data_IF_315531736337
#
_entry.id   IF_315531736337
#
_cell.length_a   1.000
_cell.length_b   1.000
_cell.length_c   1.000
_cell.angle_alpha   90.00
_cell.angle_beta   90.00
_cell.angle_gamma   90.00
#
_symmetry.space_group_name_H-M   'P 1'
#
loop_
_entity.id
_entity.type
_entity.pdbx_description
1 polymer ?
#
# COMPACT_ATOMS: atom_id res chain seq x y z
N UNK A 1 -9.88 -38.52 15.48
CA UNK A 1 -9.71 -37.23 15.40
C UNK A 1 -10.50 -36.47 14.61
N UNK A 2 -11.22 -35.23 15.29
CA UNK A 2 -11.41 -34.20 13.75
C UNK A 2 -10.81 -34.11 12.89
N UNK A 3 -10.99 -33.58 11.77
CA UNK A 3 -10.35 -33.86 10.47
C UNK A 3 -10.40 -31.91 11.05
N UNK A 4 -8.92 -31.37 11.30
CA UNK A 4 -8.67 -29.74 10.52
C UNK A 4 -9.17 -29.51 10.05
N UNK A 5 -9.82 -28.65 9.56
CA UNK A 5 -10.43 -28.01 8.54
C UNK A 5 -9.54 -26.87 7.90
N UNK A 6 -9.63 -26.07 6.67
CA UNK A 6 -8.50 -25.57 6.25
C UNK A 6 -8.63 -24.02 6.18
N UNK A 7 -9.60 -23.26 6.73
CA UNK A 7 -9.64 -22.04 7.75
C UNK A 7 -8.85 -22.61 9.11
N UNK A 8 -8.80 -23.67 10.01
CA UNK A 8 -7.95 -23.64 11.59
C UNK A 8 -6.70 -24.33 10.94
N UNK A 9 -6.39 -24.58 9.52
CA UNK A 9 -5.02 -24.82 9.59
C UNK A 9 -3.86 -23.81 8.97
N UNK A 10 -4.90 -23.10 8.42
CA UNK A 10 -4.20 -20.99 8.34
C UNK A 10 -4.13 -20.99 9.77
N UNK A 11 -5.32 -20.07 10.76
CA UNK A 11 -4.64 -19.52 12.04
C UNK A 11 -3.82 -20.34 12.69
N UNK A 12 -3.47 -21.68 12.89
CA UNK A 12 -2.38 -22.17 13.45
C UNK A 12 -0.72 -21.52 12.83
N UNK A 13 -0.51 -20.65 11.90
CA UNK A 13 0.15 -19.99 11.56
C UNK A 13 0.12 -18.65 11.48
N UNK A 14 -0.46 -17.79 12.26
CA UNK A 14 -0.80 -16.55 12.50
C UNK A 14 -0.43 -16.24 13.65
N UNK A 15 0.35 -15.20 13.93
CA UNK A 15 0.51 -14.64 15.37
C UNK A 15 -0.48 -13.45 15.58
N UNK A 16 -1.28 -13.40 15.92
CA UNK A 16 -2.70 -11.98 16.37
C UNK A 16 -2.13 -11.33 17.63
N UNK A 17 -0.72 -11.46 18.12
CA UNK A 17 -0.68 -10.54 19.10
C UNK A 17 -0.57 -9.13 19.03
N UNK A 18 -0.45 -8.53 17.21
CA UNK A 18 -0.34 -7.77 17.44
C UNK A 18 -1.28 -6.63 16.58
N UNK A 19 -1.57 -5.93 16.47
CA UNK A 19 -2.46 -4.90 15.08
C UNK A 19 -2.04 -5.61 14.04
N UNK A 20 -1.22 -5.84 13.28
CA UNK A 20 -0.40 -6.93 12.54
C UNK A 20 -1.00 -7.71 12.57
N UNK A 21 -1.59 -9.05 12.22
CA UNK A 21 -1.40 -10.04 12.37
C UNK A 21 -0.06 -11.56 11.24
N UNK A 22 0.67 -11.44 12.13
CA UNK A 22 1.86 -11.98 11.11
C UNK A 22 1.92 -13.12 10.43
N UNK A 23 2.10 -13.67 9.20
CA UNK A 23 1.65 -14.95 8.56
C UNK A 23 3.73 -15.32 9.35
N UNK A 24 3.32 -16.84 9.61
CA UNK A 24 4.98 -17.11 10.41
C UNK A 24 5.10 -18.16 9.42
N UNK A 25 4.38 -18.81 8.79
CA UNK A 25 5.24 -19.94 7.99
C UNK A 25 5.79 -19.29 6.53
N UNK A 26 5.83 -20.04 5.52
CA UNK A 26 6.62 -19.45 4.08
C UNK A 26 6.31 -17.96 3.72
N UNK A 27 7.66 -17.16 3.42
CA UNK A 27 7.19 -16.03 3.23
C UNK A 27 8.04 -15.91 1.49
N UNK A 28 7.72 -15.75 0.73
CA UNK A 28 8.27 -15.23 -0.76
C UNK A 28 9.34 -14.09 -0.98
N UNK A 29 10.62 -14.25 -1.87
CA UNK A 29 10.79 -13.28 -1.80
C UNK A 29 11.02 -11.77 -1.97
N UNK A 30 9.16 -11.81 -2.13
CA UNK A 30 8.87 -10.49 -2.39
C UNK A 30 8.75 -9.84 -0.58
N UNK A 31 8.49 -10.87 0.14
CA UNK A 31 8.16 -10.76 1.08
C UNK A 31 6.29 -10.90 1.50
N UNK A 32 6.09 -11.95 1.15
CA UNK A 32 4.43 -11.91 0.94
C UNK A 32 4.42 -13.59 1.22
N UNK A 33 3.27 -13.80 2.62
CA UNK A 33 2.81 -15.08 2.83
C UNK A 33 2.63 -15.60 2.33
N UNK A 34 3.33 -17.59 2.38
CA UNK A 34 2.28 -17.52 1.14
C UNK A 34 1.53 -19.45 1.77
N UNK A 35 0.14 -19.61 1.49
CA UNK A 35 -0.81 -20.84 2.34
C UNK A 35 -1.38 -21.56 0.69
N UNK A 36 0.02 -22.65 0.60
CA UNK A 36 -0.09 -23.62 -0.61
C UNK A 36 0.04 -22.74 -1.73
N UNK A 37 -0.75 -22.95 -2.08
CA UNK A 37 -0.62 -22.14 -3.79
C UNK A 37 -0.94 -20.61 -3.96
N UNK A 38 -1.51 -20.07 -2.88
CA UNK A 38 -2.06 -18.86 -2.96
C UNK A 38 -1.36 -18.15 -1.89
N UNK A 39 -1.42 -16.51 -1.86
CA UNK A 39 -0.95 -15.82 -1.21
C UNK A 39 -1.69 -15.69 0.29
N UNK A 40 -1.17 -15.93 1.47
CA UNK A 40 -2.03 -15.53 2.85
C UNK A 40 -2.69 -15.25 2.78
N UNK A 41 -2.33 -14.03 2.82
CA UNK A 41 -3.58 -12.79 2.81
C UNK A 41 -4.44 -12.21 1.83
N UNK A 42 -4.74 -13.10 0.79
CA UNK A 42 -5.63 -13.18 -0.26
C UNK A 42 -6.45 -14.42 0.38
N UNK A 43 -6.15 -15.38 0.63
CA UNK A 43 -7.29 -16.36 1.60
C UNK A 43 -7.86 -15.66 3.18
N UNK A 44 -6.98 -14.93 3.71
CA UNK A 44 -7.50 -14.07 4.75
C UNK A 44 -8.56 -13.20 4.48
N UNK A 45 -8.47 -13.00 3.27
CA UNK A 45 -9.24 -11.89 2.68
C UNK A 45 -10.95 -12.62 2.67
N UNK A 46 -10.20 -13.44 1.62
CA UNK A 46 -11.76 -14.28 1.67
C UNK A 46 -12.46 -14.83 2.14
N UNK A 47 -11.57 -15.45 3.49
CA UNK A 47 -12.35 -16.13 4.43
C UNK A 47 -13.04 -15.44 5.16
N UNK A 48 -12.85 -13.95 5.74
CA UNK A 48 -13.42 -13.42 6.47
C UNK A 48 -14.65 -13.05 5.65
N UNK A 49 -14.64 -12.87 4.42
CA UNK A 49 -15.74 -12.76 3.48
C UNK A 49 -17.02 -13.85 3.45
N UNK A 50 -16.50 -14.96 4.26
CA UNK A 50 -17.17 -16.00 3.78
C UNK A 50 -17.07 -16.59 2.26
N UNK A 51 -15.85 -16.85 2.22
CA UNK A 51 -14.96 -17.24 0.93
C UNK A 51 -15.56 -16.73 -0.23
N UNK A 52 -15.90 -15.44 -0.12
CA UNK A 52 -16.64 -14.53 -1.78
C UNK A 52 -15.23 -14.59 -2.53
N UNK A 53 -15.37 -14.28 -3.30
CA UNK A 53 -13.79 -14.03 -4.37
C UNK A 53 -13.62 -12.94 -4.82
N UNK A 54 -12.09 -12.75 -5.15
CA UNK A 54 -11.95 -11.05 -5.41
C UNK A 54 -12.40 -10.91 -6.28
N UNK A 55 -13.04 -10.02 -6.77
CA UNK A 55 -13.70 -8.93 -7.92
C UNK A 55 -12.77 -9.12 -8.89
N UNK A 56 -13.04 -9.29 -9.96
CA UNK A 56 -12.14 -9.26 -11.03
C UNK A 56 -11.47 -7.88 -11.25
N UNK A 57 -10.17 -7.65 -11.69
CA UNK A 57 -9.71 -6.69 -12.28
C UNK A 57 -9.29 -5.91 -10.70
N UNK A 58 -9.12 -6.67 -9.47
CA UNK A 58 -9.32 -6.19 -8.22
C UNK A 58 -7.66 -7.17 -7.29
N UNK A 59 -7.23 -6.62 -7.20
CA UNK A 59 -6.17 -7.11 -6.26
C UNK A 59 -5.76 -6.42 -4.40
N UNK A 60 -5.27 -7.53 -3.55
CA UNK A 60 -5.60 -6.97 -2.17
C UNK A 60 -4.37 -6.37 -2.03
N UNK A 61 -4.80 -4.86 -1.17
CA UNK A 61 -3.67 -4.09 -1.00
C UNK A 61 -3.31 -4.03 0.38
N UNK A 62 -2.26 -3.86 1.30
CA UNK A 62 -2.29 -3.72 2.45
C UNK A 62 -2.24 -2.33 3.29
N UNK A 63 -3.07 -1.91 3.56
CA UNK A 63 -2.98 -0.56 4.37
C UNK A 63 -2.32 0.08 5.18
N UNK A 64 -1.31 -1.14 5.69
CA UNK A 64 -0.43 -1.25 6.77
C UNK A 64 0.50 -1.17 6.26
N UNK A 65 0.79 -1.55 4.76
CA UNK A 65 2.29 -1.72 4.25
C UNK A 65 3.08 -2.53 4.40
N UNK A 66 2.52 -3.62 5.43
CA UNK A 66 3.16 -4.51 5.89
C UNK A 66 2.60 -6.54 5.06
N UNK A 67 3.67 -6.52 4.25
CA UNK A 67 3.00 -7.80 3.02
C UNK A 67 2.91 -9.09 4.08
N UNK A 68 3.51 -9.26 5.16
CA UNK A 68 3.42 -10.32 5.80
C UNK A 68 2.03 -10.28 6.52
N UNK A 69 1.32 -9.41 6.75
CA UNK A 69 0.30 -9.27 7.45
C UNK A 69 -1.05 -9.95 7.01
N UNK A 70 -1.80 -10.67 7.60
CA UNK A 70 -2.96 -11.28 7.10
C UNK A 70 -3.89 -10.71 7.90
N UNK A 71 -3.98 -9.70 8.47
CA UNK A 71 -5.30 -9.26 9.40
C UNK A 71 -6.01 -8.70 8.40
N UNK A 72 -7.28 -9.18 8.07
CA UNK A 72 -8.90 -8.92 7.09
C UNK A 72 -8.72 -7.04 7.49
N UNK A 73 -8.84 -6.59 8.66
CA UNK A 73 -9.22 -5.09 8.69
C UNK A 73 -7.76 -4.41 7.70
N UNK A 74 -6.66 -4.71 7.77
CA UNK A 74 -5.26 -4.01 7.24
C UNK A 74 -5.85 -4.76 5.70
N UNK A 75 -6.50 -5.08 5.21
CA UNK A 75 -6.81 -5.90 3.72
C UNK A 75 -7.78 -5.32 2.92
N UNK A 76 -7.95 -4.66 1.89
CA UNK A 76 -9.00 -4.24 0.74
C UNK A 76 -8.49 -4.69 -0.44
N UNK A 77 -9.81 -4.87 -1.40
CA UNK A 77 -9.62 -5.11 -2.37
C UNK A 77 -9.41 -3.83 -3.31
N UNK A 78 -8.42 -3.71 -4.43
CA UNK A 78 -8.61 -2.41 -5.18
C UNK A 78 -8.32 -2.54 -6.15
N UNK A 79 -8.48 -1.28 -7.12
CA UNK A 79 -7.93 -1.67 -8.60
C UNK A 79 -6.11 -1.70 -8.84
N UNK A 80 -5.70 -2.05 -9.87
CA UNK A 80 -3.81 -1.88 -10.22
C UNK A 80 -3.78 -0.13 -9.72
N UNK A 81 -4.79 1.11 -10.66
CA UNK A 81 -4.75 2.80 -10.11
C UNK A 81 -4.18 2.69 -8.47
N UNK A 82 -5.74 2.49 -7.99
CA UNK A 82 -5.99 2.44 -6.41
C UNK A 82 -4.57 1.83 -5.69
N UNK A 83 -4.46 0.59 -6.03
CA UNK A 83 -2.70 0.21 -5.08
C UNK A 83 -1.86 0.84 -5.78
N UNK A 84 -1.71 1.66 -6.87
CA UNK A 84 -0.67 2.60 -7.24
C UNK A 84 -0.69 3.83 -6.81
N UNK A 85 -2.10 4.53 -6.17
CA UNK A 85 -2.15 5.32 -4.83
C UNK A 85 -1.69 5.17 -3.89
N UNK A 86 -1.54 4.37 -3.03
CA UNK A 86 -1.39 3.81 -1.68
C UNK A 86 0.63 3.24 -1.51
N UNK A 87 1.13 3.80 -2.59
CA UNK A 87 2.62 3.61 -2.47
C UNK A 87 3.41 4.20 -1.19
N UNK A 88 4.28 3.34 -0.92
CA UNK A 88 4.87 4.04 0.63
C UNK A 88 5.36 4.71 0.79
N UNK A 89 6.37 5.07 -0.38
CA UNK A 89 7.13 6.06 -1.19
C UNK A 89 7.61 6.49 -2.42
N UNK A 90 8.71 7.37 -2.50
CA UNK A 90 9.19 7.76 -3.62
C UNK A 90 9.92 6.29 -4.43
N UNK A 91 10.27 6.45 -5.62
CA UNK A 91 11.01 5.66 -6.58
C UNK A 91 12.73 5.63 -5.84
N UNK A 92 13.01 4.23 -6.11
CA UNK A 92 14.22 3.87 -5.77
C UNK A 92 15.03 5.16 -6.10
N UNK A 93 14.76 5.56 -7.18
CA UNK A 93 16.01 6.56 -8.55
C UNK A 93 15.45 8.02 -7.50
N UNK A 94 15.10 8.06 -7.04
CA UNK A 94 14.27 9.44 -6.65
C UNK A 94 15.27 10.37 -5.76
N UNK A 95 16.02 11.67 -6.18
CA UNK A 95 16.87 12.27 -6.05
C UNK A 95 16.29 13.05 -4.58
N UNK A 96 15.48 13.84 -4.58
CA UNK A 96 14.06 14.25 -3.67
C UNK A 96 13.93 13.55 -2.43
N UNK A 97 13.90 12.16 -2.31
CA UNK A 97 13.10 11.31 -1.60
C UNK A 97 11.67 11.75 -1.37
N UNK A 98 11.07 12.67 -2.28
CA UNK A 98 9.76 12.76 -1.70
C UNK A 98 9.42 12.62 -3.20
N UNK A 99 7.89 11.78 -2.75
CA UNK A 99 7.53 11.03 -3.90
C UNK A 99 6.62 12.21 -4.83
N UNK A 100 6.95 12.65 -5.82
CA UNK A 100 6.29 13.50 -6.77
C UNK A 100 6.75 14.54 -6.71
N UNK A 101 7.97 15.39 -6.55
CA UNK A 101 9.05 16.20 -6.60
C UNK A 101 10.13 15.75 -6.81
N UNK A 102 10.33 16.40 -8.18
CA UNK A 102 12.15 16.66 -8.39
C UNK A 102 12.38 18.07 -8.60
N UNK A 103 14.38 17.98 -8.73
CA UNK A 103 14.65 19.55 -8.96
C UNK A 103 15.00 19.54 -10.16
N UNK A 104 14.50 20.85 -10.40
CA UNK A 104 14.50 21.49 -11.78
C UNK A 104 15.61 22.19 -11.99
N UNK A 105 17.09 21.92 -12.75
CA UNK A 105 18.17 22.89 -13.00
C UNK A 105 18.00 23.86 -13.52
N UNK A 106 16.94 23.77 -14.35
CA UNK A 106 16.84 25.15 -15.48
C UNK A 106 16.19 26.31 -14.39
N UNK A 107 15.46 25.99 -13.83
CA UNK A 107 14.84 27.04 -12.86
C UNK A 107 15.29 26.96 -11.44
N UNK A 108 16.26 26.32 -11.17
CA UNK A 108 16.52 26.05 -9.59
C UNK A 108 15.62 26.01 -8.87
N UNK A 109 14.76 25.06 -8.85
CA UNK A 109 13.50 25.05 -7.91
C UNK A 109 13.17 23.33 -8.16
N UNK A 110 12.06 23.30 -7.06
CA UNK A 110 11.65 22.07 -6.78
C UNK A 110 10.69 21.77 -7.12
N UNK A 111 10.03 21.42 -8.59
CA UNK A 111 8.78 21.27 -9.58
C UNK A 111 8.50 19.99 -8.46
N UNK A 112 6.88 20.42 -7.71
CA UNK A 112 6.43 18.89 -7.40
C UNK A 112 4.81 18.62 -8.87
N UNK A 113 5.08 17.80 -9.17
CA UNK A 113 3.93 16.96 -10.21
C UNK A 113 3.58 15.45 -9.87
N UNK A 114 2.40 14.80 -9.98
CA UNK A 114 2.53 13.55 -10.08
C UNK A 114 1.47 12.76 -11.01
N UNK A 115 1.36 11.51 -11.31
CA UNK A 115 0.37 10.70 -12.45
C UNK A 115 -0.74 10.82 -11.78
N UNK A 116 -2.30 11.11 -12.06
CA UNK A 116 -3.52 10.46 -12.04
C UNK A 116 -4.19 10.67 -13.33
N UNK A 117 -4.97 9.40 -13.78
CA UNK A 117 -6.31 9.29 -14.79
C UNK A 117 -5.48 9.43 -16.35
N UNK A 118 -4.17 8.78 -15.91
CA UNK A 118 -3.29 8.90 -17.28
C UNK A 118 -2.35 10.28 -17.73
N UNK A 119 -3.01 11.19 -16.78
CA UNK A 119 -2.40 12.62 -17.43
C UNK A 119 -1.59 13.59 -16.30
N UNK A 120 -0.79 14.00 -15.94
CA UNK A 120 0.39 14.61 -14.94
C UNK A 120 -0.72 15.90 -14.78
N UNK A 121 -0.50 15.85 -12.85
CA UNK A 121 -0.99 17.07 -12.15
C UNK A 121 -0.18 17.89 -12.15
N UNK A 122 0.19 19.06 -12.53
CA UNK A 122 1.63 19.85 -12.34
C UNK A 122 0.96 20.93 -10.34
N UNK A 123 1.97 20.77 -9.90
CA UNK A 123 1.27 22.15 -8.60
C UNK A 123 1.97 22.63 -8.46
N UNK A 124 3.29 22.91 -8.89
CA UNK A 124 3.95 24.10 -8.86
C UNK A 124 5.14 23.94 -8.63
N UNK A 125 6.09 24.94 -8.93
CA UNK A 125 7.49 25.24 -8.67
C UNK A 125 7.63 26.07 -6.82
N UNK A 126 8.72 25.20 -6.03
CA UNK A 126 8.93 26.02 -4.90
C UNK A 126 10.34 25.93 -4.50
N UNK A 127 10.82 26.86 -3.78
CA UNK A 127 12.16 27.11 -3.58
C UNK A 127 12.77 26.08 -2.42
N UNK A 128 11.43 25.98 -1.56
CA UNK A 128 11.74 24.85 -0.76
C UNK A 128 11.25 23.26 -0.84
N UNK A 129 12.21 21.95 -0.66
CA UNK A 129 11.74 20.49 -0.69
C UNK A 129 10.62 21.01 0.12
N UNK A 130 10.70 21.22 1.55
CA UNK A 130 9.51 20.67 2.55
C UNK A 130 8.38 21.56 2.07
N UNK A 131 8.27 22.84 1.11
CA UNK A 131 7.12 23.27 0.68
C UNK A 131 6.69 22.54 -0.31
N UNK A 132 7.39 21.89 -0.82
CA UNK A 132 7.16 21.01 -2.83
C UNK A 132 6.34 20.17 -2.06
N UNK A 133 6.76 19.05 -0.45
CA UNK A 133 6.21 17.88 0.08
C UNK A 133 4.79 18.57 0.37
N UNK A 134 4.53 19.50 0.98
CA UNK A 134 2.99 19.70 1.77
C UNK A 134 2.37 19.97 0.58
N UNK A 135 2.64 20.68 -0.61
CA UNK A 135 1.57 21.06 -1.31
C UNK A 135 1.55 19.67 -2.43
N UNK A 136 2.83 19.12 -2.61
CA UNK A 136 2.53 17.84 -3.04
C UNK A 136 1.73 16.51 -2.78
N UNK A 137 1.66 16.66 -1.42
CA UNK A 137 0.33 15.72 -0.23
C UNK A 137 -0.61 16.34 -0.38
N UNK A 138 -0.98 17.44 -0.11
CA UNK A 138 -2.15 17.91 0.11
C UNK A 138 -2.96 17.61 -1.32
N UNK A 139 -2.53 17.78 -2.53
CA UNK A 139 -2.97 17.85 -4.07
C UNK A 139 -3.44 16.69 -3.87
N UNK A 140 -2.50 15.55 -3.52
CA UNK A 140 -2.92 14.03 -3.88
C UNK A 140 -3.64 13.81 -3.08
N UNK A 141 -4.04 14.25 -1.91
CA UNK A 141 -5.09 13.75 -1.00
C UNK A 141 -6.44 14.26 -1.50
N UNK A 142 -6.52 15.33 -1.95
CA UNK A 142 -7.72 15.55 -2.75
C UNK A 142 -8.41 15.01 -4.07
N UNK A 143 -7.21 14.28 -4.57
CA UNK A 143 -7.90 13.39 -5.87
C UNK A 143 -7.63 11.73 -5.87
N UNK A 144 -6.67 11.05 -4.74
CA UNK A 144 -6.63 9.80 -4.73
C UNK A 144 -7.39 9.11 -3.40
N UNK A 145 -8.04 8.18 -3.67
CA UNK A 145 -8.94 7.35 -3.28
C UNK A 145 -8.26 6.38 -1.95
N UNK A 146 -7.17 6.32 -2.43
CA UNK A 146 -6.31 5.07 -1.71
C UNK A 146 -4.88 5.60 -1.34
N UNK A 147 -5.54 6.79 -0.72
CA UNK A 147 -3.51 7.16 -0.20
C UNK A 147 -3.26 7.47 1.02
N UNK A 148 -3.21 6.38 1.80
CA UNK A 148 -3.48 5.68 3.43
C UNK A 148 -1.84 7.10 4.20
N UNK A 149 -0.83 6.73 3.43
CA UNK A 149 0.21 7.14 3.98
C UNK A 149 0.47 8.55 4.32
N UNK A 150 -0.43 9.04 2.74
CA UNK A 150 -0.34 10.71 3.01
C UNK A 150 -1.55 11.43 3.94
N UNK A 151 -2.54 10.60 4.65
CA UNK A 151 -3.31 11.07 5.22
C UNK A 151 -2.82 10.68 6.50
N UNK A 152 -2.21 9.64 6.60
CA UNK A 152 -1.61 9.57 8.00
C UNK A 152 -1.12 11.09 8.79
N UNK A 153 -1.50 11.41 9.79
CA UNK A 153 -1.13 12.59 10.57
C UNK A 153 0.69 12.04 10.80
N UNK A 154 1.54 12.92 10.20
CA UNK A 154 2.94 12.69 10.96
C UNK A 154 3.19 12.93 12.42
N UNK A 155 3.28 11.67 13.46
CA UNK A 155 3.39 12.46 14.72
C UNK A 155 4.35 13.12 15.16
N UNK A 156 4.42 14.00 15.44
CA UNK A 156 5.38 15.32 15.54
C UNK A 156 6.15 14.97 16.51
#
# INVERSE_FOLDING_TARGET
MPKTTMPDRFWTKVDTSGECWIWLAHIDAQGYGRFGQEYAHRFSYELHRGMRPIPTGHQIDHICHNRACVNPKHLRAVTNKQNGENRKGPNRNSTSGVRGVTWNKRHQKWCAKFRHNGAYIYVGMFDSLNEAEKRVIARRNQVFTCNTKDRRKRKV
#
